data_IF_098347424335
#
_entry.id   IF_098347424335
#
_cell.length_a   1.000
_cell.length_b   1.000
_cell.length_c   1.000
_cell.angle_alpha   90.00
_cell.angle_beta   90.00
_cell.angle_gamma   90.00
#
_symmetry.space_group_name_H-M   'P 1'
#
loop_
_entity.id
_entity.type
_entity.pdbx_description
1 polymer ?
#
# COMPACT_ATOMS: atom_id res chain seq x y z
N UNK A 1 20.60 -15.41 -17.53
CA UNK A 1 19.07 -15.76 -16.88
C UNK A 1 18.99 -15.73 -15.56
N UNK A 2 17.97 -15.55 -15.21
CA UNK A 2 18.38 -15.14 -13.77
C UNK A 2 17.97 -16.29 -12.90
N UNK A 3 18.14 -17.13 -13.12
CA UNK A 3 18.00 -18.45 -12.67
C UNK A 3 18.16 -18.44 -11.28
N UNK A 4 18.61 -17.13 -10.61
CA UNK A 4 17.99 -16.78 -9.57
C UNK A 4 16.65 -15.97 -8.84
N UNK A 5 16.63 -15.52 -9.87
CA UNK A 5 14.96 -14.57 -9.62
C UNK A 5 13.67 -15.48 -9.41
N UNK A 6 13.20 -15.98 -8.02
CA UNK A 6 11.84 -16.37 -8.08
C UNK A 6 11.04 -15.44 -8.09
N UNK A 7 9.58 -15.24 -8.75
CA UNK A 7 8.72 -14.02 -8.40
C UNK A 7 7.75 -14.78 -7.70
N UNK A 8 7.28 -14.11 -6.83
CA UNK A 8 5.46 -14.81 -6.12
C UNK A 8 4.65 -13.49 -6.29
N UNK A 9 3.36 -13.54 -5.92
CA UNK A 9 2.62 -12.55 -6.00
C UNK A 9 2.64 -12.75 -4.33
N UNK A 10 2.14 -11.18 -4.16
CA UNK A 10 2.25 -10.28 -2.87
C UNK A 10 0.59 -9.49 -3.14
N UNK A 11 -0.01 -9.74 -1.72
CA UNK A 11 -1.14 -8.65 -1.99
C UNK A 11 -1.25 -7.51 -0.99
N UNK A 12 -1.18 -6.42 -1.25
CA UNK A 12 -0.72 -5.54 -0.38
C UNK A 12 -2.23 -4.44 -0.10
N UNK A 13 -3.07 -4.35 1.00
CA UNK A 13 -4.03 -3.55 0.91
C UNK A 13 -3.62 -2.39 1.85
N UNK A 14 -4.03 -1.57 1.29
CA UNK A 14 -3.72 0.21 1.05
C UNK A 14 -5.37 0.74 1.86
N UNK A 15 -4.76 1.57 2.44
CA UNK A 15 -6.30 2.24 3.05
C UNK A 15 -5.92 3.91 3.33
N UNK A 16 -6.72 4.68 2.99
CA UNK A 16 -6.37 6.32 3.64
C UNK A 16 -7.73 7.14 3.61
N UNK A 17 -7.78 7.98 4.49
CA UNK A 17 -9.00 8.29 5.41
C UNK A 17 -8.61 9.92 5.90
N UNK A 18 -7.56 10.30 4.94
CA UNK A 18 -7.80 12.11 5.35
C UNK A 18 -6.92 12.89 4.13
N UNK A 19 -7.63 13.66 3.62
CA UNK A 19 -7.56 14.29 2.08
C UNK A 19 -8.01 13.09 1.06
N UNK A 20 -7.62 13.76 -0.21
CA UNK A 20 -7.59 12.77 -0.92
C UNK A 20 -7.50 11.38 -1.18
N UNK A 21 -8.47 10.71 -0.88
CA UNK A 21 -7.75 9.48 -0.20
C UNK A 21 -7.69 8.49 -1.66
N UNK A 22 -8.59 8.73 -2.45
CA UNK A 22 -8.80 8.37 -3.80
C UNK A 22 -6.83 8.20 -4.44
N UNK A 23 -6.72 10.05 -4.21
CA UNK A 23 -5.46 10.44 -4.96
C UNK A 23 -4.61 9.54 -4.32
N UNK A 24 -4.58 9.40 -3.29
CA UNK A 24 -3.58 9.11 -1.95
C UNK A 24 -3.05 7.55 -2.28
N UNK A 25 -4.37 6.70 -2.50
CA UNK A 25 -4.22 5.24 -3.07
C UNK A 25 -3.35 5.21 -4.35
N UNK A 26 -3.91 5.90 -5.51
CA UNK A 26 -3.22 6.07 -6.42
C UNK A 26 -1.49 6.16 -6.48
N UNK A 27 -1.44 7.20 -5.85
CA UNK A 27 0.63 7.66 -5.67
C UNK A 27 1.02 6.12 -4.85
N UNK A 28 -0.01 5.83 -3.96
CA UNK A 28 1.07 4.78 -3.26
C UNK A 28 1.02 3.00 -4.23
N UNK A 29 -0.26 3.31 -5.28
CA UNK A 29 -0.34 1.47 -5.82
C UNK A 29 1.30 1.94 -7.31
N UNK A 30 1.18 3.72 -7.48
CA UNK A 30 2.53 3.68 -8.27
C UNK A 30 3.68 3.60 -7.71
N UNK A 31 3.80 3.98 -6.45
CA UNK A 31 5.06 3.62 -6.18
C UNK A 31 5.18 2.24 -5.75
N UNK A 32 4.68 1.27 -5.70
CA UNK A 32 4.58 -0.35 -5.14
C UNK A 32 5.22 -0.69 -6.11
N UNK A 33 4.50 -0.23 -7.54
CA UNK A 33 4.89 -0.52 -8.67
C UNK A 33 6.31 -0.07 -8.84
N UNK A 34 7.21 0.87 -8.77
CA UNK A 34 8.61 1.72 -8.70
C UNK A 34 9.29 0.52 -7.52
N UNK A 35 8.78 0.41 -6.47
CA UNK A 35 9.73 -0.11 -5.33
C UNK A 35 9.72 -1.56 -5.12
N UNK A 36 8.45 -2.08 -5.58
CA UNK A 36 8.41 -3.41 -4.43
C UNK A 36 8.30 -4.24 -6.00
N UNK A 37 7.43 -4.38 -6.81
CA UNK A 37 7.68 -5.03 -7.81
C UNK A 37 6.30 -4.79 -9.03
N UNK A 38 6.11 -5.93 -10.22
CA UNK A 38 4.94 -5.58 -11.32
C UNK A 38 3.72 -5.50 -10.35
N UNK A 39 2.80 -4.29 -10.22
CA UNK A 39 1.44 -4.19 -10.52
C UNK A 39 0.59 -4.82 -11.26
N UNK A 40 0.18 -6.45 -11.20
CA UNK A 40 -0.78 -6.73 -11.95
C UNK A 40 -1.89 -6.75 -11.96
N UNK A 41 -2.45 -5.81 -10.90
CA UNK A 41 -3.52 -6.03 -10.38
C UNK A 41 -4.43 -5.30 -9.40
N UNK A 42 -5.65 -4.69 -9.29
CA UNK A 42 -5.79 -3.95 -8.28
C UNK A 42 -7.17 -4.21 -7.97
N UNK A 43 -7.98 -3.67 -6.33
CA UNK A 43 -9.72 -4.34 -6.52
C UNK A 43 -9.88 -2.18 -6.62
N UNK A 44 -11.46 -2.54 -7.07
CA UNK A 44 -12.28 -1.32 -7.16
C UNK A 44 -11.93 -0.86 -5.87
N UNK A 45 -12.28 0.55 -5.42
CA UNK A 45 -12.09 1.14 -4.58
C UNK A 45 -13.10 0.57 -3.65
N UNK A 46 -13.01 0.70 -2.78
CA UNK A 46 -13.61 0.39 -1.15
C UNK A 46 -13.89 1.32 -0.25
N UNK A 47 -15.35 1.54 0.67
CA UNK A 47 -15.34 2.28 1.67
C UNK A 47 -15.65 1.55 3.45
N UNK A 48 -14.87 1.86 4.45
CA UNK A 48 -15.04 1.29 5.39
C UNK A 48 -14.84 2.55 6.39
N UNK A 49 -15.87 1.90 7.58
CA UNK A 49 -16.07 2.77 8.66
C UNK A 49 -14.58 2.52 9.56
N UNK A 50 -14.61 3.95 10.02
CA UNK A 50 -13.18 3.88 10.90
C UNK A 50 -13.38 3.41 11.90
N UNK A 51 -12.28 3.03 12.55
CA UNK A 51 -12.51 2.32 13.87
C UNK A 51 -12.76 3.19 15.40
N UNK A 52 -13.47 3.17 16.29
CA UNK A 52 -14.08 3.61 17.39
C UNK A 52 -14.83 5.22 16.71
N UNK A 53 -15.33 6.33 17.05
CA UNK A 53 -15.71 7.07 16.68
C UNK A 53 -14.95 8.67 16.72
N UNK A 54 -13.79 8.61 16.38
CA UNK A 54 -13.21 9.92 16.63
C UNK A 54 -13.06 10.65 15.35
N UNK A 55 -13.19 9.87 13.79
CA UNK A 55 -13.16 10.37 13.13
C UNK A 55 -14.61 10.41 12.21
N UNK A 56 -14.72 11.41 11.29
CA UNK A 56 -15.84 11.76 10.63
C UNK A 56 -15.63 11.13 9.08
N UNK A 57 -14.82 10.53 8.94
CA UNK A 57 -13.94 10.27 7.26
C UNK A 57 -14.44 8.65 7.38
N UNK A 58 -14.95 8.11 6.02
CA UNK A 58 -14.78 6.56 6.00
C UNK A 58 -13.06 6.62 5.51
N UNK A 59 -12.70 5.22 5.86
CA UNK A 59 -12.31 4.89 5.06
C UNK A 59 -11.78 4.51 3.72
N UNK A 60 -11.04 4.99 2.83
CA UNK A 60 -10.88 4.35 1.22
C UNK A 60 -9.73 3.70 1.39
N UNK A 61 -10.10 2.07 0.71
CA UNK A 61 -9.52 1.05 0.62
C UNK A 61 -9.25 0.34 -0.68
N UNK A 62 -7.83 -0.46 -0.68
CA UNK A 62 -7.97 -0.94 -2.06
C UNK A 62 -7.01 -1.69 -1.60
N UNK A 63 -6.78 -3.08 -3.11
CA UNK A 63 -5.92 -4.22 -2.90
C UNK A 63 -5.22 -3.97 -3.58
N UNK A 64 -3.88 -4.27 -3.52
CA UNK A 64 -2.88 -4.09 -5.01
C UNK A 64 -2.47 -6.16 -5.13
N UNK A 65 -2.46 -6.27 -6.16
CA UNK A 65 -1.85 -7.18 -6.37
C UNK A 65 -0.40 -7.16 -7.24
N UNK A 66 0.92 -7.44 -6.63
CA UNK A 66 1.84 -7.39 -7.11
C UNK A 66 2.83 -8.41 -7.28
N UNK A 67 3.66 -8.44 -8.60
CA UNK A 67 4.44 -9.26 -8.40
C UNK A 67 6.03 -9.21 -7.91
N UNK A 68 6.83 -9.56 -7.22
CA UNK A 68 8.09 -9.54 -6.87
C UNK A 68 8.94 -10.26 -6.37
N UNK A 69 10.43 -9.89 -6.63
CA UNK A 69 11.03 -11.26 -6.13
C UNK A 69 11.50 -10.81 -4.66
N UNK A 70 11.10 -9.86 -4.38
CA UNK A 70 11.81 -9.25 -3.29
C UNK A 70 11.25 -10.53 -1.65
N UNK A 71 11.60 -10.42 -0.93
CA UNK A 71 11.34 -11.25 0.32
C UNK A 71 10.14 -10.33 1.29
N UNK A 72 9.44 -11.47 1.92
CA UNK A 72 8.32 -10.43 2.85
C UNK A 72 9.08 -9.24 3.57
N UNK A 73 9.65 -9.43 4.17
CA UNK A 73 10.96 -8.71 4.77
C UNK A 73 11.50 -7.18 4.31
N UNK A 74 11.62 -7.26 2.46
CA UNK A 74 12.34 -6.34 2.06
C UNK A 74 10.68 -5.42 0.92
N UNK A 75 9.89 -6.23 1.23
CA UNK A 75 8.20 -5.97 0.83
C UNK A 75 7.76 -4.87 2.04
N UNK A 76 7.96 -4.84 2.96
CA UNK A 76 7.57 -4.38 4.26
C UNK A 76 8.12 -3.40 4.40
N UNK A 77 9.60 -3.03 4.28
CA UNK A 77 10.57 -2.06 4.17
C UNK A 77 9.92 -1.30 3.31
N UNK A 78 10.02 -1.41 2.25
CA UNK A 78 9.58 -1.07 0.87
C UNK A 78 7.83 0.03 1.21
N UNK A 79 7.25 -0.96 1.37
CA UNK A 79 5.56 -0.30 2.27
C UNK A 79 6.01 0.88 3.24
N UNK A 80 6.81 0.61 4.15
CA UNK A 80 6.88 1.80 5.21
C UNK A 80 7.64 2.74 4.48
N UNK A 81 8.77 2.67 3.29
CA UNK A 81 9.27 3.72 2.82
C UNK A 81 7.68 4.60 2.51
N UNK A 82 6.82 4.26 1.45
CA UNK A 82 6.25 4.43 0.91
C UNK A 82 5.13 5.47 1.57
N UNK A 83 4.44 4.68 2.85
CA UNK A 83 4.04 5.47 3.64
C UNK A 83 4.27 6.73 4.22
N UNK A 84 5.83 6.18 4.71
CA UNK A 84 6.02 7.64 4.96
C UNK A 84 6.49 8.81 3.93
N UNK A 85 6.35 8.56 2.30
CA UNK A 85 6.16 9.70 1.68
C UNK A 85 5.12 10.11 1.20
N UNK A 86 3.92 9.12 1.79
CA UNK A 86 3.01 9.64 1.29
C UNK A 86 2.65 10.46 2.73
N UNK A 87 3.39 11.00 3.74
CA UNK A 87 2.75 11.75 4.81
C UNK A 87 2.16 11.37 6.03
N UNK A 88 2.38 9.59 5.81
CA UNK A 88 1.47 9.09 6.76
C UNK A 88 2.26 8.37 8.40
N UNK A 89 3.69 9.57 8.03
CA UNK A 89 4.61 9.33 9.65
C UNK A 89 4.19 9.18 10.50
N UNK A 90 2.95 9.88 11.35
CA UNK A 90 2.12 10.23 12.40
C UNK A 90 1.59 9.06 12.66
N UNK A 91 1.66 8.24 12.02
CA UNK A 91 0.76 6.68 12.23
C UNK A 91 1.30 5.71 12.87
N UNK A 92 3.05 6.09 12.08
CA UNK A 92 3.33 4.97 12.33
C UNK A 92 4.10 5.30 13.86
N UNK A 93 4.06 6.58 14.64
CA UNK A 93 4.38 6.59 15.94
C UNK A 93 3.74 5.80 16.81
N UNK A 94 2.94 4.99 16.05
CA UNK A 94 2.40 4.17 17.37
C UNK A 94 3.02 2.94 16.70
N UNK A 95 3.96 3.05 16.08
CA UNK A 95 4.15 1.99 16.17
C UNK A 95 4.95 1.66 16.09
#
# INVERSE_FOLDING_TARGET
MSEGMAFHDVYLGLGANIGDRAKTLAAATDRIGELVGEVVGRSALYETEPWGFESDHMFVNSVVHCRTALSPRQVLEQTQLIERELGRRRKSVGG
#
